data_IF_925680886904
#
_entry.id   IF_925680886904
#
_cell.length_a   1.000
_cell.length_b   1.000
_cell.length_c   1.000
_cell.angle_alpha   90.00
_cell.angle_beta   90.00
_cell.angle_gamma   90.00
#
_symmetry.space_group_name_H-M   'P 1'
#
loop_
_entity.id
_entity.type
_entity.pdbx_description
1 polymer ?
#
# COMPACT_ATOMS: atom_id res chain seq x y z
N UNK A 1 46.29 32.39 50.33
CA UNK A 1 46.04 34.05 50.36
C UNK A 1 44.51 34.67 50.37
N UNK A 2 43.82 35.62 51.49
CA UNK A 2 42.79 35.79 51.68
C UNK A 2 42.32 36.76 50.69
N UNK A 3 41.25 36.37 49.88
CA UNK A 3 40.60 37.32 49.01
C UNK A 3 40.02 38.90 49.19
N UNK A 4 39.76 38.62 50.70
CA UNK A 4 38.94 39.69 51.21
C UNK A 4 40.22 40.68 51.61
N UNK A 5 41.25 40.45 51.98
CA UNK A 5 42.12 41.66 52.30
C UNK A 5 43.16 41.99 50.70
N UNK A 6 43.15 41.05 50.16
CA UNK A 6 43.47 41.81 48.44
C UNK A 6 42.85 42.91 47.83
N UNK A 7 41.32 42.13 48.16
CA UNK A 7 40.05 43.48 47.50
C UNK A 7 40.17 44.54 48.23
N UNK A 8 40.36 44.50 49.71
CA UNK A 8 40.24 45.76 50.42
C UNK A 8 41.49 46.84 50.05
N UNK A 9 42.75 46.14 49.57
CA UNK A 9 44.37 46.75 48.97
C UNK A 9 44.08 47.45 47.87
N UNK A 10 43.00 46.79 47.06
CA UNK A 10 43.02 47.33 45.77
C UNK A 10 41.93 48.30 45.83
N UNK A 11 40.97 48.22 47.03
CA UNK A 11 39.85 49.82 46.72
C UNK A 11 40.64 50.62 47.91
N UNK A 12 41.99 50.47 48.35
CA UNK A 12 42.61 51.82 49.31
C UNK A 12 43.57 52.05 48.16
N UNK A 13 44.22 51.58 47.09
CA UNK A 13 44.84 52.29 46.26
C UNK A 13 44.07 52.67 44.82
N UNK A 14 43.28 52.53 45.03
CA UNK A 14 41.63 53.46 44.07
C UNK A 14 41.25 54.72 44.78
N UNK A 15 41.76 55.17 45.69
CA UNK A 15 41.50 55.95 46.55
C UNK A 15 40.30 56.59 47.41
N UNK A 16 39.78 55.00 47.70
CA UNK A 16 38.43 54.89 48.66
C UNK A 16 38.43 55.07 49.66
N UNK A 17 37.65 55.95 50.43
CA UNK A 17 37.91 55.71 52.01
C UNK A 17 38.15 54.76 52.53
N UNK A 18 38.63 54.93 54.06
CA UNK A 18 39.34 53.54 54.41
C UNK A 18 37.65 52.84 55.25
N UNK A 19 36.99 53.73 55.22
CA UNK A 19 35.48 53.33 56.02
C UNK A 19 34.26 52.91 54.89
N UNK A 20 34.35 53.56 53.38
CA UNK A 20 33.77 53.02 52.30
C UNK A 20 34.53 51.68 52.11
N UNK A 21 35.39 51.20 52.30
CA UNK A 21 36.17 49.99 51.17
C UNK A 21 36.08 49.08 52.55
N UNK A 22 36.04 49.09 53.51
CA UNK A 22 35.50 48.17 54.77
C UNK A 22 33.84 47.81 54.56
N UNK A 23 32.88 48.47 53.86
CA UNK A 23 32.00 48.59 54.15
C UNK A 23 31.30 47.72 52.91
N UNK A 24 32.50 48.25 51.58
CA UNK A 24 32.29 46.97 50.20
C UNK A 24 32.76 45.68 50.64
N UNK A 25 33.57 45.63 51.31
CA UNK A 25 34.42 44.22 51.32
C UNK A 25 33.39 43.58 52.65
N UNK A 26 32.77 43.99 53.22
CA UNK A 26 31.64 43.38 54.21
C UNK A 26 30.72 42.59 53.32
N UNK A 27 30.09 44.13 52.61
CA UNK A 27 28.92 43.25 51.53
C UNK A 27 29.09 42.31 50.74
N UNK A 28 30.43 42.75 50.28
CA UNK A 28 30.45 41.76 49.01
C UNK A 28 31.22 39.91 50.05
N UNK A 29 32.07 40.23 51.20
CA UNK A 29 31.52 39.07 51.96
C UNK A 29 30.59 38.21 52.22
N UNK A 30 29.29 39.55 52.57
CA UNK A 30 28.27 38.65 53.08
C UNK A 30 27.35 38.00 51.98
N UNK A 31 27.59 38.52 49.88
CA UNK A 31 26.87 38.22 49.03
C UNK A 31 27.25 36.91 48.69
N UNK A 32 28.94 36.90 49.46
CA UNK A 32 29.62 35.49 48.96
C UNK A 32 29.26 34.60 49.55
N UNK A 33 29.06 34.40 50.50
CA UNK A 33 28.14 33.54 51.90
C UNK A 33 26.80 33.34 51.29
N UNK A 34 25.75 33.99 50.74
CA UNK A 34 24.82 33.58 50.44
C UNK A 34 24.94 33.07 48.65
N UNK A 35 26.00 32.80 47.84
CA UNK A 35 26.37 32.30 46.76
C UNK A 35 26.12 30.90 47.06
N UNK A 36 25.40 30.13 46.16
CA UNK A 36 25.55 28.43 46.59
C UNK A 36 26.74 28.01 46.53
N UNK A 37 26.98 26.96 47.67
CA UNK A 37 27.66 26.44 47.67
C UNK A 37 28.31 25.21 46.99
N UNK A 38 29.64 25.11 47.33
CA UNK A 38 30.15 23.43 46.21
C UNK A 38 29.50 22.42 46.56
N UNK A 39 28.70 22.37 47.56
CA UNK A 39 27.71 21.29 48.20
C UNK A 39 26.72 21.47 47.27
N UNK A 40 25.96 22.61 46.81
CA UNK A 40 25.18 22.58 46.29
C UNK A 40 24.85 22.33 44.95
N UNK A 41 25.92 22.46 44.20
CA UNK A 41 26.69 22.59 42.89
C UNK A 41 26.63 20.78 42.72
N UNK A 42 27.77 20.65 43.38
CA UNK A 42 27.64 19.22 43.55
C UNK A 42 26.67 18.32 43.70
N UNK A 43 25.75 18.93 44.13
CA UNK A 43 24.33 18.22 44.69
C UNK A 43 23.66 17.95 43.22
N UNK A 44 23.42 19.02 42.74
CA UNK A 44 22.66 19.85 41.18
C UNK A 44 23.36 18.87 40.35
N UNK A 45 24.77 18.43 40.28
CA UNK A 45 25.01 17.89 38.95
C UNK A 45 25.26 16.43 39.49
N UNK A 46 24.84 15.71 40.92
CA UNK A 46 24.62 14.97 41.00
C UNK A 46 23.25 14.26 40.71
N UNK A 47 22.14 15.05 41.40
CA UNK A 47 20.57 15.07 40.26
C UNK A 47 20.52 15.32 38.97
N UNK A 48 21.33 15.89 37.80
CA UNK A 48 21.36 16.00 36.79
C UNK A 48 21.83 14.72 35.94
N UNK A 49 23.22 14.01 36.43
CA UNK A 49 23.38 13.04 36.24
C UNK A 49 22.61 11.45 36.45
N UNK A 50 21.95 11.64 37.59
CA UNK A 50 20.62 10.95 37.75
C UNK A 50 19.85 10.70 37.12
N UNK A 51 19.30 11.80 36.96
CA UNK A 51 17.68 12.53 35.61
C UNK A 51 18.23 11.77 34.05
N UNK A 52 20.00 12.25 33.68
CA UNK A 52 20.19 12.10 32.27
C UNK A 52 20.23 10.64 32.74
N UNK A 53 20.77 9.68 33.30
CA UNK A 53 20.59 8.63 33.22
C UNK A 53 19.93 7.79 33.55
N UNK A 54 18.53 7.87 34.07
CA UNK A 54 17.11 7.53 34.10
C UNK A 54 16.47 7.72 32.91
N UNK A 55 16.46 9.07 32.14
CA UNK A 55 16.62 9.48 30.69
C UNK A 55 16.68 8.21 29.56
N UNK A 56 18.39 8.34 29.51
CA UNK A 56 18.83 7.05 28.49
C UNK A 56 18.26 5.97 28.43
N UNK A 57 18.22 5.40 30.12
CA UNK A 57 17.36 4.00 29.70
C UNK A 57 16.33 3.88 29.56
N UNK A 58 15.14 4.93 29.97
CA UNK A 58 13.70 5.19 29.61
C UNK A 58 13.67 5.11 27.80
N UNK A 59 14.72 5.93 27.06
CA UNK A 59 14.67 6.18 25.93
C UNK A 59 15.12 4.69 25.09
N UNK A 60 16.03 4.37 25.82
CA UNK A 60 16.82 2.92 25.30
C UNK A 60 15.71 1.94 25.03
N UNK A 61 15.00 1.56 26.41
CA UNK A 61 13.88 0.96 26.42
C UNK A 61 12.48 1.23 25.53
N UNK A 62 12.29 2.31 25.75
CA UNK A 62 10.82 2.50 24.38
C UNK A 62 11.81 2.51 22.99
N UNK A 63 13.04 2.66 22.80
CA UNK A 63 13.26 2.53 21.18
C UNK A 63 13.26 0.90 20.92
N UNK A 64 13.23 0.29 22.24
CA UNK A 64 13.47 -1.69 21.99
C UNK A 64 11.96 -2.18 21.64
N UNK A 65 11.10 -1.41 22.71
CA UNK A 65 9.65 -2.00 22.26
C UNK A 65 9.38 -1.13 21.25
N UNK A 66 9.44 0.02 20.73
CA UNK A 66 9.05 0.21 19.49
C UNK A 66 9.44 -0.63 18.40
N UNK A 67 10.58 -1.33 18.48
CA UNK A 67 11.04 -1.76 17.40
C UNK A 67 10.90 -3.62 17.48
N UNK A 68 10.44 -4.16 18.64
CA UNK A 68 9.55 -5.32 18.67
C UNK A 68 8.64 -4.45 17.46
N UNK A 69 7.72 -3.78 18.37
CA UNK A 69 6.25 -3.76 17.50
C UNK A 69 6.39 -3.24 16.30
N UNK A 70 7.34 -2.92 15.81
CA UNK A 70 7.37 -2.63 14.33
C UNK A 70 7.89 -3.71 13.76
N UNK A 71 8.43 -4.52 14.47
CA UNK A 71 8.59 -5.88 13.23
C UNK A 71 7.40 -6.92 13.54
N UNK A 72 7.11 -7.00 14.38
CA UNK A 72 5.59 -7.75 14.51
C UNK A 72 4.69 -7.30 13.80
N UNK A 73 4.55 -5.93 13.84
CA UNK A 73 3.40 -5.67 12.66
C UNK A 73 4.19 -5.68 11.27
N UNK A 74 5.14 -5.74 10.74
CA UNK A 74 6.22 -6.27 9.50
C UNK A 74 5.38 -7.44 9.41
N UNK A 75 5.76 -8.51 10.13
CA UNK A 75 5.50 -9.71 10.32
C UNK A 75 3.81 -10.53 10.03
N UNK A 76 3.09 -9.51 10.58
CA UNK A 76 1.53 -9.37 10.42
C UNK A 76 1.29 -8.99 9.05
N UNK A 77 1.36 -7.96 8.18
CA UNK A 77 1.37 -7.25 7.21
C UNK A 77 2.04 -8.07 5.92
N UNK A 78 2.82 -9.06 6.13
CA UNK A 78 3.77 -9.66 5.09
C UNK A 78 2.97 -11.23 4.91
N UNK A 79 2.34 -12.06 6.38
CA UNK A 79 1.81 -12.85 6.21
C UNK A 79 0.19 -12.42 5.48
N UNK A 80 -0.42 -11.55 6.01
CA UNK A 80 -1.20 -11.03 5.14
C UNK A 80 -1.88 -10.74 3.80
N UNK A 81 -0.60 -10.14 3.36
CA UNK A 81 -0.15 -10.23 1.67
C UNK A 81 0.76 -11.03 1.17
N UNK A 82 0.68 -12.83 1.76
CA UNK A 82 0.81 -13.31 1.18
C UNK A 82 0.02 -14.63 0.84
N UNK A 83 -1.11 -14.21 2.47
CA UNK A 83 -2.76 -14.81 2.26
C UNK A 83 -3.33 -14.28 0.98
N UNK A 84 -3.78 -12.75 0.78
CA UNK A 84 -4.48 -12.49 -0.03
C UNK A 84 -3.49 -12.58 -1.65
N UNK A 85 -2.37 -12.81 -1.69
CA UNK A 85 -1.54 -12.95 -2.93
C UNK A 85 -2.10 -14.79 -3.60
N UNK A 86 -2.33 -15.64 -2.60
CA UNK A 86 -3.02 -16.61 -3.16
C UNK A 86 -4.13 -16.66 -2.77
N UNK A 87 -4.77 -15.87 -2.28
CA UNK A 87 -6.55 -16.23 -2.58
C UNK A 87 -6.66 -15.87 -3.76
N UNK A 88 -6.20 -14.18 -4.00
CA UNK A 88 -6.33 -13.62 -5.69
C UNK A 88 -5.68 -14.75 -6.71
N UNK A 89 -4.41 -15.70 -6.16
CA UNK A 89 -3.56 -16.49 -7.52
C UNK A 89 -4.90 -17.27 -7.70
N UNK A 90 -5.86 -18.19 -6.76
CA UNK A 90 -6.85 -18.95 -6.57
C UNK A 90 -7.88 -18.63 -7.80
N UNK A 91 -8.21 -17.36 -7.46
CA UNK A 91 -9.47 -16.62 -7.54
C UNK A 91 -9.29 -16.25 -9.62
N UNK A 92 -8.29 -16.40 -9.34
CA UNK A 92 -7.65 -15.61 -10.82
C UNK A 92 -7.65 -17.39 -11.28
N UNK A 93 -7.48 -18.33 -10.96
CA UNK A 93 -6.99 -19.76 -11.55
C UNK A 93 -8.64 -20.29 -11.42
N UNK A 94 -9.43 -19.71 -10.79
CA UNK A 94 -10.87 -20.41 -10.88
C UNK A 94 -11.31 -19.91 -12.32
N UNK A 95 -11.23 -18.60 -12.15
CA UNK A 95 -12.12 -17.60 -12.98
C UNK A 95 -11.71 -17.90 -14.57
N UNK A 96 -10.42 -18.17 -14.71
CA UNK A 96 -9.52 -18.66 -15.56
C UNK A 96 -10.74 -20.09 -16.63
N UNK A 97 -10.77 -20.45 -15.73
CA UNK A 97 -10.98 -22.48 -15.94
C UNK A 97 -12.18 -21.96 -16.25
N UNK A 98 -13.43 -21.36 -15.61
CA UNK A 98 -14.54 -21.05 -15.82
C UNK A 98 -15.11 -20.29 -17.19
N UNK A 99 -14.11 -19.39 -17.73
CA UNK A 99 -14.09 -18.81 -18.43
C UNK A 99 -14.24 -19.46 -20.01
N UNK A 100 -12.64 -20.55 -19.47
CA UNK A 100 -12.33 -21.48 -20.72
C UNK A 100 -13.73 -22.93 -21.05
N UNK A 101 -13.87 -22.96 -20.11
CA UNK A 101 -15.36 -24.23 -19.75
C UNK A 101 -16.36 -23.18 -20.30
N UNK A 102 -16.81 -22.17 -20.51
CA UNK A 102 -17.64 -21.11 -21.05
C UNK A 102 -17.58 -21.10 -22.29
N UNK A 103 -16.25 -20.61 -23.16
CA UNK A 103 -15.72 -20.50 -23.99
C UNK A 103 -16.39 -21.66 -24.98
N UNK A 104 -15.59 -23.14 -24.16
CA UNK A 104 -15.69 -24.05 -24.84
C UNK A 104 -17.15 -24.83 -25.38
N UNK A 105 -18.22 -24.35 -24.39
CA UNK A 105 -19.81 -24.91 -24.75
C UNK A 105 -19.91 -24.18 -25.26
N UNK A 106 -19.74 -23.23 -25.74
CA UNK A 106 -20.30 -21.72 -26.58
C UNK A 106 -19.61 -22.48 -27.85
N UNK A 107 -18.47 -22.80 -28.29
CA UNK A 107 -18.29 -23.19 -29.25
C UNK A 107 -18.46 -24.51 -29.76
N UNK A 108 -19.00 -25.54 -29.24
CA UNK A 108 -19.43 -26.56 -29.41
C UNK A 108 -20.89 -26.47 -29.81
N UNK A 109 -22.10 -25.59 -28.82
CA UNK A 109 -23.32 -25.02 -29.30
C UNK A 109 -23.27 -24.13 -30.72
N UNK A 110 -22.57 -23.76 -31.19
CA UNK A 110 -22.46 -23.00 -32.45
C UNK A 110 -22.30 -23.78 -33.66
N UNK A 111 -21.38 -24.72 -33.27
CA UNK A 111 -20.78 -26.24 -33.73
C UNK A 111 -21.99 -26.99 -34.09
N UNK A 112 -22.95 -27.57 -33.35
CA UNK A 112 -23.74 -28.13 -33.42
C UNK A 112 -25.21 -27.38 -34.18
N UNK A 113 -25.39 -26.22 -33.81
CA UNK A 113 -26.12 -25.30 -34.84
C UNK A 113 -25.92 -25.22 -36.56
N UNK A 114 -24.78 -24.89 -36.21
CA UNK A 114 -24.15 -24.53 -37.92
C UNK A 114 -24.63 -26.21 -38.40
N UNK A 115 -24.14 -26.81 -37.88
CA UNK A 115 -24.86 -28.33 -38.40
C UNK A 115 -25.74 -28.87 -39.02
N UNK A 116 -26.86 -28.49 -37.80
CA UNK A 116 -28.85 -28.34 -37.80
C UNK A 116 -28.87 -27.75 -38.87
N UNK A 117 -28.07 -26.17 -38.84
CA UNK A 117 -28.52 -25.27 -40.15
C UNK A 117 -28.27 -26.11 -41.58
N UNK A 118 -26.96 -26.43 -41.84
CA UNK A 118 -26.44 -27.15 -42.57
C UNK A 118 -27.34 -28.48 -43.10
N UNK A 119 -28.22 -29.10 -42.28
CA UNK A 119 -29.03 -30.09 -42.50
C UNK A 119 -30.34 -29.66 -42.92
N UNK A 120 -31.03 -28.35 -42.13
CA UNK A 120 -32.22 -28.30 -42.72
C UNK A 120 -32.35 -27.41 -44.14
N UNK A 121 -30.75 -26.92 -44.36
CA UNK A 121 -30.50 -26.78 -46.01
C UNK A 121 -30.27 -27.67 -46.85
N UNK A 122 -30.05 -28.36 -46.64
CA UNK A 122 -29.79 -29.79 -47.60
C UNK A 122 -30.99 -30.15 -47.68
N UNK A 123 -32.24 -30.51 -46.91
CA UNK A 123 -33.61 -31.15 -46.80
C UNK A 123 -34.21 -30.02 -47.59
N UNK A 124 -34.03 -28.63 -47.45
CA UNK A 124 -34.53 -27.86 -48.23
C UNK A 124 -34.78 -27.52 -50.03
N UNK A 125 -33.21 -27.95 -49.83
CA UNK A 125 -32.52 -28.00 -51.18
C UNK A 125 -33.50 -29.15 -52.08
N UNK A 126 -33.30 -29.72 -51.26
CA UNK A 126 -33.87 -31.62 -51.87
C UNK A 126 -35.28 -31.22 -51.93
N UNK A 127 -36.18 -30.80 -51.27
CA UNK A 127 -37.76 -30.57 -51.48
C UNK A 127 -38.16 -29.77 -52.71
N UNK A 128 -36.89 -28.32 -52.95
CA UNK A 128 -37.30 -27.73 -53.88
C UNK A 128 -37.38 -28.39 -55.19
N UNK A 129 -35.72 -29.27 -55.52
CA UNK A 129 -35.44 -30.12 -56.24
C UNK A 129 -36.82 -30.87 -56.53
N UNK A 130 -37.50 -31.85 -55.59
CA UNK A 130 -38.59 -32.56 -55.77
C UNK A 130 -39.87 -31.53 -56.65
N UNK A 131 -39.97 -30.58 -55.80
CA UNK A 131 -40.74 -29.19 -56.62
C UNK A 131 -41.07 -28.90 -57.83
N UNK A 132 -39.88 -28.56 -58.12
CA UNK A 132 -38.94 -28.21 -59.17
C UNK A 132 -39.64 -29.74 -60.69
N UNK A 133 -38.96 -30.83 -60.28
CA UNK A 133 -38.86 -31.89 -61.15
C UNK A 133 -40.43 -32.27 -61.48
N UNK A 134 -41.42 -32.16 -60.37
CA UNK A 134 -42.93 -32.14 -60.45
C UNK A 134 -44.02 -30.93 -61.31
N UNK A 135 -43.03 -29.85 -60.91
CA UNK A 135 -43.46 -28.90 -62.38
C UNK A 135 -42.89 -29.31 -63.54
N UNK A 136 -41.65 -29.54 -63.78
CA UNK A 136 -41.30 -29.76 -65.08
C UNK A 136 -41.70 -30.83 -66.14
N UNK A 137 -42.51 -31.50 -65.13
CA UNK A 137 -42.82 -32.81 -66.00
C UNK A 137 -44.26 -32.56 -66.84
N UNK A 138 -45.26 -31.90 -66.28
CA UNK A 138 -46.47 -31.71 -66.86
C UNK A 138 -46.14 -30.64 -68.44
N UNK A 139 -45.71 -29.63 -67.56
CA UNK A 139 -45.30 -28.24 -68.32
C UNK A 139 -44.49 -28.48 -69.72
N UNK A 140 -43.37 -29.40 -69.34
CA UNK A 140 -42.70 -30.13 -70.74
C UNK A 140 -43.08 -31.38 -71.34
N UNK A 141 -44.29 -31.90 -71.09
CA UNK A 141 -45.54 -32.75 -71.80
C UNK A 141 -46.19 -31.69 -72.48
N UNK A 142 -46.88 -30.54 -72.07
CA UNK A 142 -47.58 -29.22 -72.74
C UNK A 142 -46.54 -29.19 -74.04
N UNK A 143 -44.98 -28.85 -73.50
CA UNK A 143 -44.41 -27.73 -74.28
C UNK A 143 -43.98 -28.93 -75.68
N UNK A 144 -43.65 -30.07 -75.66
CA UNK A 144 -43.54 -31.00 -76.41
C UNK A 144 -45.35 -31.48 -77.48
N UNK A 145 -45.75 -31.60 -76.44
CA UNK A 145 -47.32 -31.42 -77.47
C UNK A 145 -47.52 -30.12 -78.21
N UNK A 146 -47.21 -28.99 -77.53
CA UNK A 146 -47.07 -27.29 -78.48
C UNK A 146 -46.68 -27.94 -79.49
N UNK A 147 -45.01 -28.21 -79.81
CA UNK A 147 -44.36 -28.06 -80.79
C UNK A 147 -44.43 -29.82 -81.69
N UNK A 148 -45.42 -30.55 -81.18
CA UNK A 148 -45.64 -31.54 -82.25
C UNK A 148 -46.86 -30.85 -83.14
N UNK A 149 -47.64 -30.21 -82.36
CA UNK A 149 -48.38 -29.63 -83.05
C UNK A 149 -48.40 -28.50 -83.94
N UNK A 150 -47.33 -27.81 -83.55
CA UNK A 150 -46.84 -27.11 -84.73
C UNK A 150 -46.05 -27.45 -85.57
N UNK A 151 -45.36 -28.51 -85.83
CA UNK A 151 -44.25 -29.02 -86.34
C UNK A 151 -45.20 -30.08 -88.15
N UNK A 152 -46.05 -30.21 -87.55
CA UNK A 152 -47.08 -31.24 -88.44
C UNK A 152 -47.65 -30.25 -90.00
N UNK A 153 -46.63 -30.62 -90.65
CA UNK A 153 -46.50 -30.35 -92.47
C UNK A 153 -46.77 -32.16 -93.03
#
# INVERSE_FOLDING_TARGET
MNPSAIFFDVLQSANVSRDDAKAVVEAWEAEVQTLASKSDLSETEARLNRSISELREELHSSIKEQGYEFRLAIERQSALIEKQGSDFRLALEKQGNDLRLAMQRQGNDLRESHLSLESRYKLANWQFGIIILCLAIPVGREFLNFLANTFKF
#
